data_IF_445591443760
#
_entry.id   IF_445591443760
#
_cell.length_a   1.000
_cell.length_b   1.000
_cell.length_c   1.000
_cell.angle_alpha   90.00
_cell.angle_beta   90.00
_cell.angle_gamma   90.00
#
_symmetry.space_group_name_H-M   'P 1'
#
loop_
_entity.id
_entity.type
_entity.pdbx_description
1 polymer ?
#
# COMPACT_ATOMS: atom_id res chain seq x y z
N UNK A 1 -19.51 5.12 31.76
CA UNK A 1 -18.19 5.64 31.46
C UNK A 1 -17.55 4.59 30.26
N UNK A 2 -17.94 5.54 29.09
CA UNK A 2 -17.40 4.94 27.64
C UNK A 2 -16.17 4.98 27.62
N UNK A 3 -15.24 3.61 27.91
CA UNK A 3 -13.90 3.48 27.13
C UNK A 3 -14.10 3.79 25.68
N UNK A 4 -13.37 4.45 25.32
CA UNK A 4 -12.77 5.09 24.35
C UNK A 4 -12.15 4.47 23.11
N UNK A 5 -12.77 3.36 22.94
CA UNK A 5 -11.66 2.14 22.16
C UNK A 5 -11.68 3.33 20.18
N UNK A 6 -10.12 3.43 20.84
CA UNK A 6 -9.58 3.95 19.59
C UNK A 6 -9.79 2.97 18.30
N UNK A 7 -10.35 3.04 17.22
CA UNK A 7 -9.87 1.86 16.35
C UNK A 7 -8.53 1.53 15.98
N UNK A 8 -8.04 0.40 15.78
CA UNK A 8 -6.61 -0.24 15.75
C UNK A 8 -6.26 1.33 13.97
N UNK A 9 -7.39 1.39 13.21
CA UNK A 9 -7.01 2.39 12.33
C UNK A 9 -6.84 3.91 12.42
N UNK A 10 -7.38 4.18 13.56
CA UNK A 10 -7.46 5.78 14.07
C UNK A 10 -5.58 6.00 14.64
N UNK A 11 -5.17 4.39 15.10
CA UNK A 11 -3.65 4.53 15.86
C UNK A 11 -2.59 4.25 14.46
N UNK A 12 -2.78 3.92 13.38
CA UNK A 12 -2.25 3.68 12.56
C UNK A 12 -1.86 5.53 11.92
N UNK A 13 -3.26 5.60 11.76
CA UNK A 13 -3.18 7.01 11.14
C UNK A 13 -2.45 8.37 12.17
N UNK A 14 -2.68 7.59 13.04
CA UNK A 14 -1.88 8.99 14.14
C UNK A 14 -0.52 8.56 14.16
N UNK A 15 -0.13 7.56 14.15
CA UNK A 15 1.30 7.16 14.00
C UNK A 15 1.77 7.55 12.81
N UNK A 16 1.15 7.46 11.59
CA UNK A 16 1.60 8.27 10.44
C UNK A 16 2.16 9.60 10.50
N UNK A 17 0.97 9.99 10.94
CA UNK A 17 0.97 11.75 10.74
C UNK A 17 1.83 12.20 12.22
N UNK A 18 2.48 11.58 12.77
CA UNK A 18 3.97 11.45 13.88
C UNK A 18 4.78 11.67 13.15
N UNK A 19 5.13 10.27 12.32
CA UNK A 19 6.37 10.41 11.29
C UNK A 19 6.68 11.70 10.40
N UNK A 20 5.59 12.18 9.64
CA UNK A 20 5.39 12.91 8.46
C UNK A 20 6.14 14.21 9.32
N UNK A 21 4.98 14.68 10.65
CA UNK A 21 5.67 15.66 11.18
C UNK A 21 6.54 15.77 12.07
N UNK A 22 7.51 14.49 12.15
CA UNK A 22 8.66 14.30 12.34
C UNK A 22 10.06 14.72 11.22
N UNK A 23 9.31 14.44 10.22
CA UNK A 23 10.02 14.59 9.29
C UNK A 23 10.44 16.13 8.73
N UNK A 24 9.11 16.56 8.61
CA UNK A 24 8.97 18.13 8.56
C UNK A 24 9.69 19.39 9.60
N UNK A 25 9.40 18.52 11.34
CA UNK A 25 10.30 19.32 12.03
C UNK A 25 12.09 19.14 12.28
N UNK A 26 12.42 18.20 10.95
CA UNK A 26 14.00 17.74 11.21
C UNK A 26 14.35 18.64 10.09
N UNK A 27 13.60 19.15 9.23
CA UNK A 27 13.94 19.96 7.88
C UNK A 27 13.48 21.04 8.59
N UNK A 28 13.12 21.15 9.06
CA UNK A 28 12.82 22.84 9.71
C UNK A 28 14.00 23.31 11.19
N UNK A 29 14.24 22.64 11.21
CA UNK A 29 15.37 22.76 12.54
C UNK A 29 16.83 22.86 11.63
N UNK A 30 17.01 22.43 10.74
CA UNK A 30 18.29 22.59 10.21
C UNK A 30 18.04 23.85 9.25
N UNK A 31 17.39 24.34 8.69
CA UNK A 31 16.77 25.35 8.52
C UNK A 31 17.16 26.09 9.48
N UNK A 32 16.68 26.03 10.55
CA UNK A 32 16.64 27.31 11.39
C UNK A 32 18.20 27.03 12.36
N UNK A 33 19.18 26.39 12.07
CA UNK A 33 20.61 26.09 12.64
C UNK A 33 21.48 26.38 11.49
N UNK A 34 21.06 27.55 10.25
CA UNK A 34 21.38 27.47 8.90
C UNK A 34 22.23 26.62 8.26
N UNK A 35 22.02 25.34 8.46
CA UNK A 35 22.27 24.20 7.61
C UNK A 35 21.98 24.27 6.31
N UNK A 36 22.68 23.15 5.57
CA UNK A 36 21.46 22.77 4.05
C UNK A 36 20.55 21.74 4.61
N UNK A 37 19.75 21.47 4.38
CA UNK A 37 18.63 20.64 4.91
C UNK A 37 18.90 19.04 4.34
N UNK A 38 18.71 18.00 4.86
CA UNK A 38 18.98 16.76 4.48
C UNK A 38 18.14 15.61 5.11
N UNK A 39 18.08 14.70 4.39
CA UNK A 39 16.84 13.23 4.74
C UNK A 39 18.13 12.28 4.61
N UNK A 40 18.21 11.37 5.98
CA UNK A 40 18.68 10.14 5.83
C UNK A 40 17.65 9.10 5.29
N UNK A 41 18.34 7.83 4.43
CA UNK A 41 17.25 7.00 3.54
C UNK A 41 18.85 5.95 3.54
N UNK A 42 17.93 4.57 3.51
CA UNK A 42 18.63 3.45 2.48
C UNK A 42 18.79 3.48 1.09
N UNK A 43 20.48 3.25 0.71
CA UNK A 43 20.48 3.20 -0.58
C UNK A 43 19.57 2.47 -1.16
N UNK A 44 18.77 2.50 -2.14
CA UNK A 44 17.87 1.64 -3.53
C UNK A 44 18.96 1.36 -4.19
N UNK A 45 19.79 1.58 -4.33
CA UNK A 45 21.03 0.64 -5.70
C UNK A 45 20.95 -0.59 -5.54
N UNK A 46 21.19 -1.16 -6.62
CA UNK A 46 21.46 -2.98 -6.52
C UNK A 46 22.52 -3.84 -5.72
N UNK A 47 23.38 -2.73 -5.81
CA UNK A 47 24.90 -3.07 -4.65
C UNK A 47 24.74 -3.29 -3.41
N UNK A 48 22.94 -2.35 -3.03
CA UNK A 48 22.42 -2.60 -1.15
C UNK A 48 21.24 -3.58 -1.09
N UNK A 49 21.37 -4.25 -2.30
CA UNK A 49 19.97 -5.31 -2.56
C UNK A 49 20.63 -6.68 -1.57
N UNK A 50 19.79 -7.00 -0.47
CA UNK A 50 20.73 -8.37 0.09
C UNK A 50 19.21 -9.48 0.45
N UNK A 51 19.76 -10.45 -0.16
CA UNK A 51 19.26 -11.70 0.17
C UNK A 51 18.65 -12.02 1.85
N UNK A 52 17.87 -11.89 2.60
CA UNK A 52 17.34 -12.48 3.81
C UNK A 52 16.68 -13.48 3.79
N UNK A 53 17.72 -14.99 4.38
CA UNK A 53 17.51 -16.04 4.27
C UNK A 53 16.04 -16.69 5.79
N UNK A 54 16.34 -15.95 6.27
CA UNK A 54 15.08 -15.89 7.93
C UNK A 54 13.49 -15.61 7.04
N UNK A 55 12.86 -14.28 6.25
CA UNK A 55 11.97 -14.21 5.60
C UNK A 55 12.13 -14.73 3.77
N UNK A 56 12.97 -15.01 3.51
CA UNK A 56 13.25 -15.48 1.98
C UNK A 56 13.44 -14.53 1.18
N UNK A 57 13.02 -13.65 1.56
CA UNK A 57 13.41 -12.18 0.53
C UNK A 57 14.66 -11.81 0.00
N UNK A 58 14.34 -10.71 -0.97
CA UNK A 58 15.50 -9.60 -1.13
C UNK A 58 15.21 -8.13 -0.41
N UNK A 59 15.83 -7.53 0.30
CA UNK A 59 16.03 -6.25 1.24
C UNK A 59 16.76 -5.58 0.89
N UNK A 60 16.64 -3.96 1.56
CA UNK A 60 17.41 -3.32 1.56
C UNK A 60 18.26 -3.38 2.45
N UNK A 61 19.88 -3.38 2.00
CA UNK A 61 21.26 -3.35 2.60
C UNK A 61 20.89 -2.46 3.66
N UNK A 62 22.24 -2.26 4.37
CA UNK A 62 22.52 -1.32 5.75
C UNK A 62 23.12 0.09 4.98
N UNK A 63 23.53 0.03 3.42
CA UNK A 63 24.39 1.39 3.12
C UNK A 63 23.17 2.02 3.37
N UNK A 64 23.34 3.48 3.94
CA UNK A 64 23.00 4.78 3.92
C UNK A 64 23.63 5.90 2.83
N UNK A 65 22.10 6.29 2.33
CA UNK A 65 22.47 7.26 1.63
C UNK A 65 21.78 8.74 2.52
N UNK A 66 22.22 10.31 1.56
CA UNK A 66 21.67 11.53 2.39
C UNK A 66 20.97 12.02 1.12
N UNK A 67 19.94 12.04 1.01
CA UNK A 67 19.14 13.10 0.32
C UNK A 67 19.19 14.67 0.84
N UNK A 68 20.17 15.15 0.03
CA UNK A 68 20.76 17.21 0.41
C UNK A 68 20.38 18.05 -0.85
N UNK A 69 20.04 18.98 -0.04
CA UNK A 69 19.75 20.57 -0.92
C UNK A 69 20.83 21.06 -1.07
N UNK A 70 21.93 21.23 -0.97
CA UNK A 70 23.42 21.30 -0.94
C UNK A 70 23.71 21.64 -2.00
N UNK A 71 23.30 20.10 -2.95
CA UNK A 71 23.89 20.10 -4.71
C UNK A 71 23.05 19.82 -5.47
N UNK A 72 23.20 20.80 -6.53
CA UNK A 72 22.25 20.94 -7.83
C UNK A 72 21.75 19.85 -8.25
N UNK A 73 22.60 18.75 -8.44
CA UNK A 73 22.01 17.67 -8.95
C UNK A 73 21.02 16.85 -8.00
N UNK A 74 20.82 17.24 -6.43
CA UNK A 74 20.37 16.89 -5.38
C UNK A 74 19.08 17.51 -5.13
N UNK A 75 18.85 18.67 -5.12
CA UNK A 75 17.95 19.85 -5.10
C UNK A 75 16.46 19.61 -5.24
N UNK A 76 16.50 19.44 -6.55
CA UNK A 76 15.30 18.57 -7.25
C UNK A 76 14.70 17.59 -6.48
N UNK A 77 15.25 15.98 -6.95
CA UNK A 77 14.70 15.09 -6.11
C UNK A 77 14.72 15.47 -4.58
N UNK A 78 15.14 16.24 -3.95
CA UNK A 78 15.31 16.60 -2.66
C UNK A 78 13.22 17.55 -2.09
N UNK A 79 13.67 18.63 -3.89
CA UNK A 79 12.29 19.19 -3.22
C UNK A 79 10.86 18.54 -3.31
N UNK A 80 10.93 17.61 -4.42
CA UNK A 80 10.18 16.59 -4.63
C UNK A 80 9.70 15.82 -3.33
N UNK A 81 10.72 15.19 -3.22
CA UNK A 81 10.73 13.92 -1.55
C UNK A 81 10.29 15.02 -0.71
N UNK A 82 10.15 16.08 -0.34
CA UNK A 82 9.56 17.04 0.55
C UNK A 82 8.02 17.42 0.18
N UNK A 83 7.78 17.95 -1.00
CA UNK A 83 6.62 18.05 -1.13
C UNK A 83 5.99 16.75 -1.37
N UNK A 84 6.29 15.24 -1.40
CA UNK A 84 5.71 14.38 -1.60
C UNK A 84 5.33 14.12 -0.19
N UNK A 85 6.40 13.86 0.78
CA UNK A 85 5.64 14.57 2.50
C UNK A 85 4.64 14.99 2.47
N UNK A 86 4.57 16.42 2.59
CA UNK A 86 4.13 17.21 3.08
C UNK A 86 2.62 16.70 2.19
N UNK A 87 2.27 16.55 0.81
CA UNK A 87 1.21 16.24 0.08
C UNK A 87 0.50 14.82 1.10
N UNK A 88 1.49 14.02 1.15
CA UNK A 88 1.40 12.50 1.97
C UNK A 88 0.12 13.55 2.94
N UNK A 89 0.93 13.85 3.94
CA UNK A 89 0.38 14.52 5.42
C UNK A 89 -0.92 15.00 5.29
N UNK A 90 -0.87 15.55 4.08
CA UNK A 90 -2.43 16.60 3.59
C UNK A 90 -3.48 15.53 3.65
N UNK A 91 -3.01 14.06 2.83
CA UNK A 91 -4.05 13.34 2.68
C UNK A 91 -4.42 12.45 3.98
N UNK A 92 -3.41 12.33 4.37
CA UNK A 92 -4.02 11.26 6.01
C UNK A 92 -4.42 12.12 6.69
N UNK A 93 -4.15 13.51 7.12
CA UNK A 93 -4.94 14.56 8.04
C UNK A 93 -6.33 15.10 7.54
N UNK A 94 -6.58 14.66 6.50
CA UNK A 94 -8.00 14.69 5.04
C UNK A 94 -8.58 13.93 5.25
N UNK A 95 -8.58 12.68 5.86
CA UNK A 95 -8.38 11.19 5.03
C UNK A 95 -8.79 11.41 3.96
N UNK A 96 -8.13 11.38 3.23
CA UNK A 96 -8.13 11.02 1.68
C UNK A 96 -7.13 10.48 1.41
N UNK A 97 -7.32 10.16 -0.06
CA UNK A 97 -6.27 9.04 -0.64
C UNK A 97 -5.92 9.70 -1.54
N UNK A 98 -5.15 9.00 -2.36
CA UNK A 98 -4.35 9.74 -3.95
C UNK A 98 -3.64 8.34 -4.60
N UNK A 99 -4.58 8.18 -6.24
CA UNK A 99 -3.71 7.28 -6.66
C UNK A 99 -2.08 7.75 -7.16
N UNK A 100 -1.37 6.64 -7.27
CA UNK A 100 0.36 7.02 -8.27
C UNK A 100 -0.05 8.43 -9.20
N UNK A 101 -0.84 8.23 -9.83
CA UNK A 101 -1.19 8.91 -11.15
C UNK A 101 -1.74 10.35 -10.76
N UNK A 102 -2.84 10.30 -9.46
CA UNK A 102 -2.96 11.50 -9.11
C UNK A 102 -1.72 12.23 -8.90
N UNK A 103 -0.93 11.79 -7.48
CA UNK A 103 -0.41 12.55 -7.09
C UNK A 103 0.78 12.98 -7.71
N UNK A 104 1.22 12.58 -8.96
CA UNK A 104 1.74 12.96 -10.67
C UNK A 104 0.87 14.03 -11.02
N UNK A 105 -0.21 14.13 -11.06
CA UNK A 105 -0.95 15.51 -11.50
C UNK A 105 -1.12 16.36 -10.73
N UNK A 106 -1.43 15.76 -9.57
CA UNK A 106 -1.22 17.00 -8.40
C UNK A 106 -0.06 17.35 -8.12
N UNK A 107 0.82 17.17 -8.22
CA UNK A 107 2.50 18.46 -8.40
C UNK A 107 2.57 18.94 -9.64
N UNK A 108 1.83 18.41 -10.74
CA UNK A 108 1.94 19.72 -12.34
C UNK A 108 1.35 20.89 -11.97
N UNK A 109 0.46 21.33 -10.75
CA UNK A 109 -0.35 22.44 -10.52
C UNK A 109 0.84 23.25 -9.36
N UNK A 110 2.27 22.58 -8.97
CA UNK A 110 2.41 23.50 -8.74
C UNK A 110 3.73 24.36 -8.73
N UNK A 111 4.01 25.39 -8.71
CA UNK A 111 5.07 26.04 -9.59
C UNK A 111 6.59 25.69 -9.56
N UNK A 112 7.13 24.92 -8.58
CA UNK A 112 8.28 25.11 -8.44
C UNK A 112 8.68 23.26 -7.90
N UNK A 113 7.43 22.63 -8.10
CA UNK A 113 7.56 20.89 -8.12
C UNK A 113 7.37 20.69 -9.46
N UNK A 114 8.33 19.91 -10.45
CA UNK A 114 8.41 19.52 -11.20
C UNK A 114 8.83 18.11 -11.83
N UNK A 115 8.00 17.08 -12.68
CA UNK A 115 8.23 15.77 -12.34
C UNK A 115 8.43 15.65 -14.18
N UNK A 116 9.71 15.29 -14.65
CA UNK A 116 9.78 14.91 -16.09
C UNK A 116 8.77 13.89 -16.63
N UNK A 117 8.06 12.91 -15.26
CA UNK A 117 7.32 11.97 -16.19
C UNK A 117 6.78 11.45 -14.78
N UNK A 118 5.30 10.43 -14.95
CA UNK A 118 4.98 9.31 -13.45
C UNK A 118 5.88 8.07 -12.97
N UNK A 119 6.74 7.95 -13.80
CA UNK A 119 8.31 6.93 -13.48
C UNK A 119 8.83 7.75 -12.35
N UNK A 120 9.01 9.20 -12.41
CA UNK A 120 9.93 9.99 -11.82
C UNK A 120 9.38 10.19 -10.35
N UNK A 121 7.94 10.69 -10.31
CA UNK A 121 7.32 10.84 -8.89
C UNK A 121 7.01 9.54 -8.30
N UNK A 122 6.78 8.41 -9.28
CA UNK A 122 6.87 7.03 -8.84
C UNK A 122 8.24 6.95 -7.73
N UNK A 123 9.00 7.01 -8.48
CA UNK A 123 10.20 6.86 -7.40
C UNK A 123 10.50 7.63 -6.37
N UNK A 124 9.84 8.91 -6.52
CA UNK A 124 10.01 9.82 -5.14
C UNK A 124 9.04 9.43 -4.27
N UNK A 125 8.37 8.82 -4.55
CA UNK A 125 7.07 8.52 -3.42
C UNK A 125 7.77 7.01 -2.92
N UNK A 126 9.10 5.87 -3.69
CA UNK A 126 9.28 5.00 -3.03
C UNK A 126 10.47 5.81 -1.74
N UNK A 127 11.07 6.78 -2.59
CA UNK A 127 12.08 7.38 -1.69
C UNK A 127 11.80 7.53 -0.53
N UNK A 128 10.10 8.20 -0.42
CA UNK A 128 9.62 8.75 1.18
C UNK A 128 9.19 7.47 1.70
N UNK A 129 8.85 6.25 1.29
CA UNK A 129 8.56 5.08 1.78
C UNK A 129 10.32 4.41 2.63
N UNK A 130 11.26 4.92 2.26
CA UNK A 130 12.07 4.05 2.57
C UNK A 130 13.10 5.39 3.93
N UNK A 131 12.54 6.33 3.34
CA UNK A 131 12.99 7.40 4.28
C UNK A 131 12.03 7.48 5.55
N UNK A 132 10.72 7.36 5.38
CA UNK A 132 9.82 6.80 6.64
C UNK A 132 9.83 5.26 7.27
N UNK A 133 10.05 4.47 6.56
CA UNK A 133 10.14 2.90 6.97
C UNK A 133 9.00 2.38 6.52
N UNK A 134 7.93 2.92 6.05
CA UNK A 134 6.44 2.87 5.75
C UNK A 134 5.89 2.37 4.37
N UNK A 135 5.14 1.90 4.32
CA UNK A 135 4.38 1.86 3.10
C UNK A 135 3.64 2.89 2.45
N UNK A 136 3.38 2.92 1.32
CA UNK A 136 2.48 3.81 0.65
C UNK A 136 1.38 4.06 0.68
N UNK A 137 0.61 3.15 1.33
CA UNK A 137 -0.71 2.63 1.57
C UNK A 137 -0.52 3.17 2.98
N UNK A 138 0.18 3.10 3.80
CA UNK A 138 0.07 3.60 5.25
C UNK A 138 0.06 5.69 5.05
N UNK A 139 0.64 6.24 4.29
CA UNK A 139 0.41 7.64 4.06
C UNK A 139 -0.82 8.04 3.05
N UNK A 140 -1.27 7.14 2.43
CA UNK A 140 -2.87 6.57 2.02
C UNK A 140 -2.78 7.36 -0.05
N UNK A 141 -1.45 6.71 -0.43
CA UNK A 141 -0.94 7.18 -1.46
C UNK A 141 -0.96 5.12 -2.33
N UNK A 142 -2.11 4.72 -2.97
CA UNK A 142 -2.57 3.88 -3.31
C UNK A 142 -2.14 3.78 -4.94
N UNK A 143 -1.57 2.42 -5.30
CA UNK A 143 -1.39 2.58 -6.99
C UNK A 143 -3.35 2.15 -7.35
N UNK A 144 -2.95 2.20 -8.73
CA UNK A 144 -4.48 1.73 -9.06
C UNK A 144 -5.13 0.57 -9.00
N UNK A 145 -6.67 0.85 -8.85
CA UNK A 145 -7.16 -0.51 -8.28
C UNK A 145 -7.19 -1.75 -9.84
N UNK A 146 -7.08 -3.00 -9.27
CA UNK A 146 -7.13 -3.77 -10.33
C UNK A 146 -7.74 -5.24 -9.64
N UNK A 147 -7.38 -5.13 -8.45
CA UNK A 147 -7.92 -6.65 -7.55
C UNK A 147 -9.62 -6.28 -7.44
N UNK A 148 -10.42 -7.56 -7.31
CA UNK A 148 -11.37 -7.35 -6.47
C UNK A 148 -11.29 -9.16 -5.71
N UNK A 149 -12.20 -9.07 -4.46
CA UNK A 149 -12.53 -10.18 -3.34
C UNK A 149 -14.18 -10.71 -3.33
N UNK A 150 -14.33 -11.35 -3.52
CA UNK A 150 -15.78 -11.69 -3.24
C UNK A 150 -15.40 -13.11 -2.58
N UNK A 151 -16.74 -13.51 -1.51
CA UNK A 151 -17.18 -14.50 -0.77
C UNK A 151 -17.71 -14.17 0.86
N UNK A 152 -17.74 -15.20 1.62
CA UNK A 152 -18.66 -14.97 2.84
C UNK A 152 -17.57 -14.34 3.91
N UNK A 153 -16.96 -13.05 3.97
CA UNK A 153 -16.40 -11.70 4.73
C UNK A 153 -16.82 -10.73 4.75
N UNK A 154 -17.27 -10.54 6.83
CA UNK A 154 -18.05 -9.87 6.84
C UNK A 154 -17.13 -8.91 7.33
N UNK A 155 -17.29 -7.51 6.77
CA UNK A 155 -15.90 -6.32 7.23
C UNK A 155 -16.97 -5.37 8.00
N UNK A 156 -16.23 -4.34 8.63
CA UNK A 156 -16.43 -3.00 9.24
C UNK A 156 -15.96 -2.12 8.83
N UNK A 157 -16.31 -0.91 7.70
CA UNK A 157 -16.00 0.17 7.01
C UNK A 157 -15.26 1.53 8.05
N UNK A 158 -14.01 1.99 7.65
CA UNK A 158 -13.05 2.97 8.45
C UNK A 158 -13.17 4.09 8.16
N UNK A 159 -13.32 4.16 6.91
CA UNK A 159 -13.46 5.73 5.93
C UNK A 159 -14.90 6.50 6.21
N UNK A 160 -14.24 7.57 5.67
CA UNK A 160 -15.06 8.60 6.46
C UNK A 160 -16.11 8.55 5.42
N UNK A 161 -17.56 8.47 6.71
CA UNK A 161 -18.76 8.75 6.39
C UNK A 161 -19.87 7.43 6.16
N UNK A 162 -18.48 6.06 6.54
CA UNK A 162 -19.08 4.81 6.49
C UNK A 162 -18.67 4.06 7.84
N UNK A 163 -17.97 5.08 8.61
CA UNK A 163 -17.21 4.71 10.03
C UNK A 163 -18.77 3.39 10.40
N UNK A 164 -17.77 2.17 10.92
CA UNK A 164 -18.91 1.56 11.83
C UNK A 164 -20.03 0.44 10.88
N UNK A 165 -20.30 0.86 9.04
CA UNK A 165 -21.06 -0.22 8.56
C UNK A 165 -20.31 -1.25 8.25
N UNK A 166 -21.37 -2.22 8.57
CA UNK A 166 -20.58 -3.63 8.30
C UNK A 166 -21.67 -3.85 6.72
N UNK A 167 -20.84 -5.32 5.93
CA UNK A 167 -21.33 -5.65 5.04
C UNK A 167 -20.69 -7.01 4.77
N UNK A 168 -21.34 -7.72 4.16
CA UNK A 168 -20.93 -9.51 3.96
C UNK A 168 -19.98 -8.97 2.36
N UNK A 169 -19.24 -9.59 2.23
CA UNK A 169 -18.91 -9.86 0.67
C UNK A 169 -19.81 -10.08 -0.68
N UNK A 170 -20.32 -10.95 -0.26
CA UNK A 170 -21.38 -12.00 -1.01
C UNK A 170 -22.37 -10.95 -1.23
N UNK A 171 -22.99 -9.84 -0.36
CA UNK A 171 -23.47 -8.69 -0.87
C UNK A 171 -23.68 -7.84 -2.19
N UNK A 172 -22.71 -7.90 -2.88
CA UNK A 172 -22.32 -7.76 -3.87
C UNK A 172 -22.02 -8.78 -4.91
N UNK A 173 -22.88 -8.80 -5.61
CA UNK A 173 -22.56 -10.23 -6.72
C UNK A 173 -22.02 -9.80 -7.84
N UNK A 174 -20.95 -9.01 -7.81
CA UNK A 174 -19.92 -9.05 -9.06
C UNK A 174 -18.29 -8.88 -8.46
N UNK A 175 -18.57 -8.88 -7.28
CA UNK A 175 -17.33 -8.94 -6.19
C UNK A 175 -16.96 -7.82 -5.82
N UNK A 176 -16.33 -6.69 -4.79
CA UNK A 176 -16.02 -5.82 -4.43
C UNK A 176 -14.65 -5.63 -4.53
N UNK A 177 -14.34 -4.51 -5.38
CA UNK A 177 -12.67 -3.89 -5.69
C UNK A 177 -12.15 -3.66 -4.42
N UNK A 178 -10.66 -4.36 -4.77
CA UNK A 178 -9.94 -4.14 -3.34
C UNK A 178 -9.31 -2.61 -3.19
N UNK A 179 -9.91 -1.66 -2.75
CA UNK A 179 -9.55 -0.36 -3.15
C UNK A 179 -8.69 0.29 -1.51
N UNK A 180 -8.67 1.68 -1.26
CA UNK A 180 -8.72 1.88 0.19
C UNK A 180 -9.47 1.60 1.17
N UNK A 181 -10.65 1.96 0.64
CA UNK A 181 -11.93 1.00 1.69
C UNK A 181 -11.84 -0.39 1.87
N UNK A 182 -11.61 -1.18 1.28
CA UNK A 182 -11.31 -2.89 1.81
C UNK A 182 -9.89 -2.83 2.46
N UNK A 183 -9.10 -1.74 1.95
CA UNK A 183 -7.68 -1.98 2.52
C UNK A 183 -7.76 -1.71 4.05
N UNK A 184 -8.39 -0.68 4.42
CA UNK A 184 -8.14 0.16 5.86
C UNK A 184 -9.48 -0.22 6.52
N UNK A 185 -10.38 -1.77 6.49
CA UNK A 185 -11.79 -1.89 6.95
C UNK A 185 -11.32 -3.19 8.10
N UNK A 186 -11.84 -3.30 9.02
CA UNK A 186 -11.38 -3.95 10.18
C UNK A 186 -12.19 -5.49 9.52
N UNK A 187 -11.67 -6.45 9.57
CA UNK A 187 -12.39 -8.00 9.20
C UNK A 187 -13.11 -8.21 10.58
N UNK A 188 -14.34 -8.66 10.42
CA UNK A 188 -14.95 -9.29 11.49
C UNK A 188 -15.07 -10.78 11.67
N UNK A 189 -15.75 -11.57 10.60
CA UNK A 189 -16.60 -12.80 11.02
C UNK A 189 -16.14 -13.48 9.44
N UNK A 190 -15.49 -14.61 9.16
CA UNK A 190 -16.01 -15.62 7.62
C UNK A 190 -16.65 -16.77 8.25
N UNK A 191 -16.35 -17.51 7.67
CA UNK A 191 -16.96 -18.82 7.42
C UNK A 191 -15.99 -19.84 6.66
N UNK A 192 -15.69 -19.55 5.54
CA UNK A 192 -14.73 -19.97 4.42
C UNK A 192 -13.84 -20.06 5.75
N UNK A 193 -13.09 -21.25 4.93
CA UNK A 193 -11.97 -22.22 5.15
C UNK A 193 -10.66 -22.69 4.37
N UNK A 194 -10.59 -20.93 3.54
CA UNK A 194 -9.06 -21.27 2.40
C UNK A 194 -9.54 -19.85 1.69
N UNK A 195 -8.59 -19.41 1.26
CA UNK A 195 -8.36 -18.38 0.17
C UNK A 195 -8.00 -19.03 -1.15
N UNK A 196 -8.87 -18.81 -2.41
CA UNK A 196 -8.60 -18.98 -3.73
C UNK A 196 -8.39 -17.69 -4.75
N UNK A 197 -7.13 -17.07 -5.08
CA UNK A 197 -5.94 -16.36 -5.61
C UNK A 197 -6.23 -16.77 -7.15
N UNK A 198 -7.01 -15.63 -7.78
CA UNK A 198 -7.15 -16.35 -9.37
C UNK A 198 -6.66 -15.02 -10.12
N UNK A 199 -5.77 -15.39 -10.94
CA UNK A 199 -4.91 -14.16 -11.48
C UNK A 199 -5.62 -13.70 -12.84
N UNK A 200 -6.47 -14.48 -13.55
CA UNK A 200 -7.33 -13.62 -14.52
C UNK A 200 -9.04 -13.74 -13.89
N UNK A 201 -9.25 -12.24 -14.48
CA UNK A 201 -10.80 -11.78 -13.61
C UNK A 201 -11.43 -12.46 -14.55
N UNK A 202 -11.47 -13.02 -16.14
CA UNK A 202 -12.60 -14.02 -16.28
C UNK A 202 -13.03 -15.66 -15.57
N UNK A 203 -11.54 -15.33 -15.46
CA UNK A 203 -12.15 -17.14 -14.59
C UNK A 203 -12.55 -16.67 -12.99
N UNK A 204 -12.29 -15.54 -12.39
CA UNK A 204 -12.93 -14.72 -11.41
C UNK A 204 -14.29 -15.01 -11.61
N UNK A 205 -14.41 -14.37 -12.56
CA UNK A 205 -16.31 -13.84 -12.77
C UNK A 205 -16.72 -14.94 -13.23
N UNK A 206 -16.07 -16.35 -13.80
CA UNK A 206 -16.91 -17.34 -13.89
C UNK A 206 -17.22 -18.25 -12.54
N UNK A 207 -15.86 -18.11 -12.05
CA UNK A 207 -15.89 -19.08 -10.55
C UNK A 207 -17.23 -18.00 -9.37
N UNK A 208 -17.69 -16.93 -9.29
CA UNK A 208 -18.43 -15.95 -9.23
C UNK A 208 -19.68 -16.58 -9.22
N UNK A 209 -19.92 -16.53 -10.72
CA UNK A 209 -21.25 -17.04 -11.32
C UNK A 209 -21.95 -18.58 -11.28
N UNK A 210 -20.40 -19.84 -10.99
CA UNK A 210 -20.88 -20.51 -10.68
C UNK A 210 -21.04 -21.22 -8.72
N UNK A 211 -20.99 -20.05 -8.11
CA UNK A 211 -20.49 -19.75 -6.74
C UNK A 211 -20.26 -20.92 -6.19
N UNK A 212 -18.50 -20.47 -6.71
CA UNK A 212 -17.41 -21.71 -6.17
C UNK A 212 -16.88 -21.65 -4.96
N UNK A 213 -17.60 -20.13 -4.30
CA UNK A 213 -16.81 -19.49 -3.24
C UNK A 213 -18.03 -20.46 -2.24
N UNK A 214 -19.39 -21.01 -2.06
CA UNK A 214 -20.09 -22.01 -1.39
C UNK A 214 -19.73 -23.50 -1.98
N UNK A 215 -19.31 -23.86 -2.62
CA UNK A 215 -18.69 -25.08 -3.15
C UNK A 215 -17.34 -25.39 -2.87
N UNK A 216 -16.96 -24.46 -2.69
CA UNK A 216 -15.34 -24.45 -1.87
C UNK A 216 -15.18 -23.93 -0.43
N UNK A 217 -16.03 -23.58 -0.20
CA UNK A 217 -16.19 -22.96 0.98
C UNK A 217 -14.72 -21.65 1.04
N UNK A 218 -14.51 -20.55 0.24
CA UNK A 218 -13.36 -19.89 -0.25
C UNK A 218 -13.68 -18.56 -0.45
N UNK A 219 -12.73 -17.90 0.43
CA UNK A 219 -13.26 -16.54 0.23
C UNK A 219 -11.90 -16.13 -1.49
N UNK A 220 -12.66 -15.91 -2.57
CA UNK A 220 -12.59 -15.55 -4.38
C UNK A 220 -11.70 -14.44 -4.02
N UNK A 221 -10.33 -14.36 -4.41
CA UNK A 221 -9.40 -12.95 -4.75
C UNK A 221 -9.00 -12.46 -6.42
N UNK A 222 -9.53 -12.19 -6.89
CA UNK A 222 -8.48 -12.14 -8.60
C UNK A 222 -7.46 -10.21 -8.37
N UNK A 223 -6.37 -11.47 -8.70
CA UNK A 223 -5.21 -10.49 -8.95
C UNK A 223 -5.04 -9.41 -9.95
N UNK A 224 -5.63 -9.62 -11.05
CA UNK A 224 -5.21 -9.06 -12.58
C UNK A 224 -4.22 -9.10 -13.15
N UNK A 225 -3.29 -9.83 -13.13
CA UNK A 225 -2.07 -10.02 -13.40
C UNK A 225 -1.29 -10.87 -11.78
N UNK A 226 0.09 -9.53 -11.74
CA UNK A 226 0.95 -9.33 -10.92
C UNK A 226 0.05 -8.31 -9.52
N UNK A 227 0.02 -9.40 -8.32
CA UNK A 227 -0.95 -8.47 -7.06
C UNK A 227 0.00 -7.59 -7.22
N UNK A 228 -1.14 -6.58 -6.90
CA UNK A 228 -0.71 -5.47 -5.78
C UNK A 228 -0.52 -5.55 -4.73
N UNK A 229 0.27 -4.46 -4.56
CA UNK A 229 0.96 -5.10 -2.52
C UNK A 229 -0.28 -4.72 -1.56
N UNK A 230 -1.36 -3.86 -2.03
CA UNK A 230 -2.55 -3.77 -1.17
C UNK A 230 -3.22 -5.27 -1.19
N UNK A 231 -3.19 -5.70 -2.52
CA UNK A 231 -3.98 -7.00 -1.99
C UNK A 231 -3.23 -8.38 -2.04
N UNK A 232 -1.49 -8.04 -1.80
CA UNK A 232 -1.27 -9.04 -1.10
C UNK A 232 -1.18 -8.86 0.46
N UNK A 233 -1.41 -7.58 0.79
CA UNK A 233 -2.03 -7.63 2.01
C UNK A 233 -3.24 -7.49 3.03
N UNK A 234 -4.25 -7.58 1.83
CA UNK A 234 -5.41 -8.89 2.37
C UNK A 234 -4.84 -9.93 2.16
N UNK A 235 -4.61 -10.53 1.38
CA UNK A 235 -4.14 -12.14 1.64
C UNK A 235 -3.49 -12.86 2.59
N UNK A 236 -2.22 -11.78 3.11
CA UNK A 236 -1.75 -11.77 4.27
C UNK A 236 -2.22 -11.85 5.54
N UNK A 237 -3.48 -10.68 5.66
CA UNK A 237 -3.96 -10.98 6.55
C UNK A 237 -5.18 -11.85 7.06
N UNK A 238 -5.86 -12.06 5.68
CA UNK A 238 -6.53 -13.55 5.50
C UNK A 238 -5.81 -14.54 5.97
N UNK A 239 -4.59 -14.71 5.64
CA UNK A 239 -3.69 -16.13 5.98
C UNK A 239 -3.29 -16.09 7.33
N UNK A 240 -2.59 -14.84 7.67
CA UNK A 240 -2.50 -14.88 9.36
C UNK A 240 -3.39 -14.26 10.34
N UNK A 241 -4.19 -14.05 10.45
CA UNK A 241 -5.17 -12.89 11.21
C UNK A 241 -6.61 -14.82 11.46
N UNK A 242 -7.30 -15.13 10.40
CA UNK A 242 -7.81 -16.33 10.43
C UNK A 242 -7.53 -17.60 10.01
N UNK A 243 -6.06 -17.89 9.86
CA UNK A 243 -5.69 -19.14 9.67
C UNK A 243 -6.07 -19.74 8.36
N UNK A 244 -6.23 -19.22 7.32
CA UNK A 244 -7.07 -19.41 5.95
C UNK A 244 -5.60 -19.79 5.19
N UNK A 245 -5.34 -21.31 4.57
CA UNK A 245 -4.64 -21.53 3.87
C UNK A 245 -4.91 -21.22 2.35
N UNK A 246 -4.10 -20.02 1.82
CA UNK A 246 -3.94 -19.62 0.46
C UNK A 246 -3.68 -20.86 -1.12
N UNK A 247 -4.54 -20.73 -1.74
CA UNK A 247 -4.22 -21.38 -2.85
C UNK A 247 -4.06 -20.76 -3.99
N UNK A 248 -3.57 -20.70 -5.01
CA UNK A 248 -3.03 -19.89 -6.43
C UNK A 248 -4.15 -20.64 -7.82
N UNK A 249 -4.78 -20.06 -7.98
CA UNK A 249 -5.05 -20.33 -10.10
C UNK A 249 -4.55 -19.64 -10.56
N UNK A 250 -3.65 -20.26 -11.48
CA UNK A 250 -2.68 -19.33 -12.75
C UNK A 250 -3.17 -19.84 -13.73
N UNK A 251 -2.45 -19.48 -14.69
CA UNK A 251 -2.05 -19.80 -15.89
C UNK A 251 -0.59 -20.56 -16.39
N UNK A 252 -0.73 -22.04 -16.57
CA UNK A 252 0.95 -23.07 -16.62
C UNK A 252 1.48 -22.23 -17.72
N UNK A 253 2.06 -20.85 -18.15
CA UNK A 253 2.78 -20.17 -18.60
C UNK A 253 4.31 -19.51 -17.64
N UNK A 254 5.22 -19.62 -18.56
CA UNK A 254 6.33 -19.44 -17.71
C UNK A 254 6.04 -17.99 -17.33
N UNK A 255 5.54 -17.04 -17.21
CA UNK A 255 5.17 -15.50 -16.85
C UNK A 255 4.22 -15.73 -15.39
N UNK A 256 3.72 -16.38 -15.74
CA UNK A 256 2.64 -16.46 -14.35
C UNK A 256 3.34 -17.11 -12.84
N UNK A 257 4.38 -18.29 -13.49
CA UNK A 257 5.12 -19.14 -12.61
C UNK A 257 6.42 -18.42 -11.82
N UNK A 258 6.86 -17.49 -13.04
CA UNK A 258 7.65 -16.25 -12.35
C UNK A 258 7.11 -15.58 -11.57
N UNK A 259 5.68 -14.74 -11.59
CA UNK A 259 5.12 -14.38 -10.68
C UNK A 259 4.85 -15.03 -9.28
N UNK A 260 4.50 -15.88 -9.04
CA UNK A 260 4.80 -16.74 -7.90
C UNK A 260 5.83 -16.94 -7.35
N UNK A 261 6.93 -17.13 -7.86
CA UNK A 261 8.26 -17.56 -7.43
C UNK A 261 9.55 -16.27 -6.77
N UNK A 262 8.77 -15.26 -7.58
CA UNK A 262 10.24 -13.98 -7.31
C UNK A 262 9.45 -13.62 -6.26
N UNK A 263 10.43 -13.10 -5.29
CA UNK A 263 9.69 -12.52 -3.89
C UNK A 263 9.47 -10.90 -4.41
N UNK A 264 8.35 -10.30 -4.08
CA UNK A 264 7.64 -9.60 -4.55
C UNK A 264 7.90 -8.75 -3.29
N UNK A 265 8.76 -7.80 -3.35
CA UNK A 265 8.87 -6.85 -2.78
C UNK A 265 8.12 -5.21 -2.65
#
# INVERSE_FOLDING_TARGET
>A
MSKNHRSESDRRREAMERSLTQLGNLIYDQINNQEFPWIHMQSRSTDNIVYDANIRQYVLGPRMIRRHSRNIRHIRPFTQLIWTAWFAKELVTQRKTSTLRETYYSARGQRDIEYSDQTESDNIITDLEVALNRAREEFNIFPAERSSIFGDLTIEYTVPGYEGKRTNLTDHPDGVMIGPAITSSEFLETTADKVLVIEKGAMFNRLVEERAHEKFNAILIQTAGQSPRSTRAIINRLHEDYDLPVYIFTDADPVSYTHLTLPTN
#
